data_IF_362769763279
#
_entry.id   IF_362769763279
#
_cell.length_a   1.000
_cell.length_b   1.000
_cell.length_c   1.000
_cell.angle_alpha   90.00
_cell.angle_beta   90.00
_cell.angle_gamma   90.00
#
_symmetry.space_group_name_H-M   'P 1'
#
loop_
_entity.id
_entity.type
_entity.pdbx_description
1 polymer ?
#
# COMPACT_ATOMS: atom_id res chain seq x y z
N UNK A 1 -27.14 9.02 17.62
CA UNK A 1 -25.37 9.14 16.96
C UNK A 1 -24.95 7.89 16.66
N UNK A 2 -25.09 6.53 17.11
CA UNK A 2 -24.57 5.18 17.60
C UNK A 2 -25.39 4.18 16.52
N UNK A 3 -26.52 5.03 15.66
CA UNK A 3 -27.16 4.21 14.64
C UNK A 3 -26.39 3.56 13.51
N UNK A 4 -25.36 4.10 12.76
CA UNK A 4 -24.92 4.20 12.17
C UNK A 4 -22.96 4.21 11.71
N UNK A 5 -22.56 3.04 12.76
CA UNK A 5 -21.39 2.62 12.81
C UNK A 5 -20.85 2.50 11.44
N UNK A 6 -19.34 2.64 11.15
CA UNK A 6 -18.36 1.85 9.94
C UNK A 6 -17.68 0.89 10.20
N UNK A 7 -18.08 0.03 9.68
CA UNK A 7 -16.85 -1.24 9.91
C UNK A 7 -15.84 -1.02 8.94
N UNK A 8 -15.41 -0.36 7.78
CA UNK A 8 -14.37 -0.27 7.39
C UNK A 8 -13.45 0.77 8.37
N UNK A 9 -13.65 1.90 8.99
CA UNK A 9 -13.32 2.69 10.20
C UNK A 9 -12.60 1.72 11.26
N UNK A 10 -13.77 0.83 11.69
CA UNK A 10 -13.24 -0.19 12.67
C UNK A 10 -12.04 -1.02 12.53
N UNK A 11 -11.94 -1.61 11.23
CA UNK A 11 -10.94 -2.28 10.57
C UNK A 11 -9.49 -1.24 10.59
N UNK A 12 -9.90 0.10 10.01
CA UNK A 12 -8.49 0.61 9.79
C UNK A 12 -8.04 1.14 11.36
N UNK A 13 -8.45 1.03 12.15
CA UNK A 13 -8.21 1.61 13.85
C UNK A 13 -7.49 0.26 13.95
N UNK A 14 -7.75 -0.92 13.59
CA UNK A 14 -7.26 -2.42 14.06
C UNK A 14 -5.88 -2.40 12.68
N UNK A 15 -5.65 -2.59 11.79
CA UNK A 15 -4.59 -1.73 10.55
C UNK A 15 -3.50 -0.66 11.07
N UNK A 16 -4.36 0.57 12.03
CA UNK A 16 -3.74 0.98 12.57
C UNK A 16 -2.98 0.69 13.84
N UNK A 17 -3.52 -0.18 14.98
CA UNK A 17 -2.91 -0.34 15.85
C UNK A 17 -1.31 -1.48 15.03
N UNK A 18 -1.80 -2.06 14.84
CA UNK A 18 -0.47 -3.23 13.77
C UNK A 18 0.69 -2.32 13.47
N UNK A 19 0.11 -1.11 12.68
CA UNK A 19 1.27 -0.17 11.90
C UNK A 19 1.58 0.47 13.33
N UNK A 20 1.31 0.96 14.55
CA UNK A 20 1.68 1.96 15.51
C UNK A 20 2.69 0.77 16.19
N UNK A 21 2.45 -1.07 16.40
CA UNK A 21 3.27 -1.63 16.91
C UNK A 21 4.58 -1.63 15.96
N UNK A 22 4.31 -1.99 14.58
CA UNK A 22 5.48 -2.58 13.91
C UNK A 22 6.55 -0.93 14.01
N UNK A 23 6.07 0.04 13.86
CA UNK A 23 7.23 1.10 14.40
C UNK A 23 7.09 1.38 15.56
N UNK A 24 7.23 1.56 16.57
CA UNK A 24 6.87 1.60 17.83
C UNK A 24 7.39 0.38 18.93
N UNK A 25 7.08 -0.75 18.61
CA UNK A 25 7.36 -1.54 19.80
C UNK A 25 6.46 -1.31 20.83
N UNK A 26 5.99 -0.71 21.01
CA UNK A 26 5.24 -0.70 22.41
C UNK A 26 4.26 -1.50 22.75
N UNK A 27 4.95 -2.65 23.60
CA UNK A 27 4.35 -3.69 23.74
C UNK A 27 3.31 -4.07 25.53
N UNK A 28 3.36 -2.70 25.93
CA UNK A 28 2.54 -2.64 27.36
C UNK A 28 1.22 -1.66 26.53
N UNK A 29 1.29 -1.51 25.06
CA UNK A 29 -0.41 -0.97 25.06
C UNK A 29 -1.00 -2.06 24.24
N UNK A 30 -0.13 -2.53 23.41
CA UNK A 30 0.01 -4.45 22.91
C UNK A 30 -1.22 -4.99 24.37
N UNK A 31 -0.35 -5.25 25.24
CA UNK A 31 -0.78 -5.88 26.79
C UNK A 31 -2.08 -5.22 27.30
N UNK A 32 -1.94 -4.32 27.34
CA UNK A 32 -3.02 -3.44 27.51
C UNK A 32 -4.36 -3.34 27.04
N UNK A 33 -4.44 -3.21 26.05
CA UNK A 33 -5.62 -3.20 24.51
C UNK A 33 -5.65 -4.93 23.89
N UNK A 34 -4.91 -5.85 24.16
CA UNK A 34 -5.19 -6.72 23.11
C UNK A 34 -6.51 -7.98 23.50
N UNK A 35 -7.09 -7.78 24.88
CA UNK A 35 -8.12 -8.23 25.07
C UNK A 35 -9.66 -7.25 24.08
N UNK A 36 -9.50 -5.77 23.98
CA UNK A 36 -10.49 -5.22 23.24
C UNK A 36 -10.13 -5.62 21.46
N UNK A 37 -8.77 -5.79 21.32
CA UNK A 37 -8.21 -6.01 20.16
C UNK A 37 -9.14 -7.35 19.66
N UNK A 38 -8.81 -8.33 20.67
CA UNK A 38 -9.40 -10.02 20.21
C UNK A 38 -10.73 -9.78 20.09
N UNK A 39 -11.21 -8.90 20.81
CA UNK A 39 -13.11 -8.74 20.54
C UNK A 39 -13.42 -8.03 19.79
N UNK A 40 -12.46 -6.73 19.43
CA UNK A 40 -12.96 -6.15 18.09
C UNK A 40 -12.85 -7.03 16.66
N UNK A 41 -11.87 -7.74 16.54
CA UNK A 41 -12.05 -8.78 15.60
C UNK A 41 -12.82 -9.81 15.42
N UNK A 42 -13.21 -10.30 16.52
CA UNK A 42 -14.17 -11.27 16.37
C UNK A 42 -15.53 -10.51 16.56
N UNK A 43 -16.36 -9.20 17.17
CA UNK A 43 -17.37 -8.48 16.85
C UNK A 43 -17.18 -8.35 14.70
N UNK A 44 -15.97 -7.62 13.91
CA UNK A 44 -16.52 -8.00 12.82
C UNK A 44 -16.22 -8.99 12.24
N UNK A 45 -15.44 -10.04 12.33
CA UNK A 45 -15.57 -11.11 11.67
C UNK A 45 -16.82 -12.16 11.89
N UNK A 46 -17.79 -11.85 13.28
CA UNK A 46 -18.96 -12.60 13.16
C UNK A 46 -20.22 -12.45 12.38
N UNK A 47 -19.90 -10.99 11.30
CA UNK A 47 -20.22 -10.60 9.90
C UNK A 47 -20.36 -11.12 8.90
N UNK A 48 -18.98 -12.06 8.91
CA UNK A 48 -18.78 -13.07 7.99
C UNK A 48 -20.19 -13.68 7.41
N UNK A 49 -20.70 -13.19 6.48
CA UNK A 49 -22.01 -14.33 6.17
C UNK A 49 -21.48 -15.88 5.52
N UNK A 50 -21.99 -16.69 6.34
CA UNK A 50 -21.60 -18.48 6.43
C UNK A 50 -21.31 -19.01 4.73
N UNK A 51 -22.37 -19.32 4.35
CA UNK A 51 -22.66 -19.37 3.14
C UNK A 51 -21.59 -18.68 1.69
N UNK A 52 -21.51 -17.78 2.12
CA UNK A 52 -20.59 -16.79 0.77
C UNK A 52 -19.54 -16.88 1.64
N UNK A 53 -18.91 -16.76 3.18
CA UNK A 53 -17.59 -16.76 3.32
C UNK A 53 -17.11 -15.13 3.28
N UNK A 54 -17.79 -14.02 2.61
CA UNK A 54 -17.88 -12.61 2.44
C UNK A 54 -18.47 -12.25 3.71
N UNK A 55 -17.55 -11.10 4.08
CA UNK A 55 -18.26 -9.55 5.18
C UNK A 55 -19.48 -9.30 4.56
N UNK A 56 -20.19 -9.46 5.69
CA UNK A 56 -21.71 -8.37 5.56
C UNK A 56 -21.37 -7.10 5.96
N UNK A 57 -21.41 -5.98 5.47
CA UNK A 57 -21.42 -4.67 5.95
C UNK A 57 -22.86 -4.30 6.58
N UNK A 58 -22.48 -4.03 7.89
CA UNK A 58 -23.74 -3.30 8.55
C UNK A 58 -23.47 -1.86 8.69
N UNK A 59 -22.10 -1.42 8.80
CA UNK A 59 -21.77 0.18 9.54
C UNK A 59 -21.40 0.42 8.09
N UNK A 60 -22.63 1.33 8.12
CA UNK A 60 -22.13 1.68 6.14
C UNK A 60 -21.23 2.74 5.96
N UNK A 61 -21.33 3.48 6.88
CA UNK A 61 -20.19 5.07 6.76
C UNK A 61 -19.15 4.64 6.08
N UNK A 62 -18.29 5.51 5.51
CA UNK A 62 -17.11 4.93 4.91
C UNK A 62 -16.95 6.66 4.06
N UNK A 63 -15.32 6.51 3.47
CA UNK A 63 -14.49 7.68 2.89
C UNK A 63 -15.52 8.32 1.74
N UNK A 64 -16.96 8.41 1.44
CA UNK A 64 -17.64 8.46 0.85
C UNK A 64 -18.02 8.23 -0.23
N UNK A 65 -17.94 7.17 -0.79
CA UNK A 65 -18.10 5.49 -1.79
C UNK A 65 -19.40 6.18 -1.67
N UNK A 66 -20.30 5.49 -2.93
CA UNK A 66 -21.55 5.28 -3.08
C UNK A 66 -21.64 3.88 -3.28
N UNK A 67 -23.05 3.18 -2.82
CA UNK A 67 -22.86 1.60 -2.85
C UNK A 67 -22.06 0.65 -1.30
N UNK A 68 -22.32 1.61 -0.04
CA UNK A 68 -21.63 0.92 0.82
C UNK A 68 -22.73 0.05 1.18
N UNK A 69 -22.24 -1.16 1.75
CA UNK A 69 -22.93 -2.37 3.02
C UNK A 69 -22.55 -3.74 2.13
N UNK A 70 -23.80 -4.35 2.33
CA UNK A 70 -23.86 -5.87 1.78
C UNK A 70 -22.18 -6.56 1.66
N UNK A 71 -21.95 -7.03 0.48
CA UNK A 71 -20.63 -7.78 0.51
C UNK A 71 -19.74 -7.03 -0.52
N UNK A 72 -19.85 -5.63 0.38
CA UNK A 72 -18.73 -4.95 -0.62
C UNK A 72 -17.27 -5.28 -0.96
N UNK A 73 -17.05 -5.07 -1.60
CA UNK A 73 -15.02 -5.97 -2.27
C UNK A 73 -14.36 -5.05 -1.68
N UNK A 74 -14.54 -3.64 -1.57
CA UNK A 74 -13.32 -3.01 -0.55
C UNK A 74 -13.18 -2.91 0.99
N UNK A 75 -14.76 -3.30 1.74
CA UNK A 75 -14.43 -3.92 3.10
C UNK A 75 -13.84 -5.40 3.25
N UNK A 76 -14.58 -6.32 2.32
CA UNK A 76 -13.50 -7.57 2.24
C UNK A 76 -12.29 -7.23 2.04
N UNK A 77 -11.79 -7.00 1.52
CA UNK A 77 -9.84 -6.22 1.31
C UNK A 77 -9.44 -6.00 2.45
N UNK A 78 -10.31 -4.74 2.86
CA UNK A 78 -9.74 -4.39 4.39
C UNK A 78 -9.88 -5.11 5.65
N UNK A 79 -10.82 -6.14 5.61
CA UNK A 79 -10.87 -7.46 6.52
C UNK A 79 -9.50 -8.58 6.25
N UNK A 80 -9.56 -9.15 4.82
CA UNK A 80 -8.54 -9.60 4.56
C UNK A 80 -7.05 -8.97 5.29
N UNK A 81 -6.66 -7.47 4.78
CA UNK A 81 -5.77 -7.29 5.63
C UNK A 81 -5.47 -7.23 7.32
N UNK A 82 -6.81 -6.67 7.79
CA UNK A 82 -6.74 -6.45 9.06
C UNK A 82 -6.67 -7.81 9.69
N UNK A 83 -7.51 -9.16 9.01
CA UNK A 83 -6.77 -10.62 9.48
C UNK A 83 -5.36 -11.21 9.19
N UNK A 84 -4.71 -10.78 8.17
CA UNK A 84 -2.97 -10.81 8.33
C UNK A 84 -2.69 -10.16 9.47
N UNK A 85 -2.58 -8.80 9.64
CA UNK A 85 -1.72 -7.81 10.64
C UNK A 85 -2.37 -7.95 11.73
N UNK A 86 -3.71 -8.69 11.94
CA UNK A 86 -4.22 -9.54 13.64
C UNK A 86 -3.17 -10.82 13.70
N UNK A 87 -2.69 -11.63 12.62
CA UNK A 87 -2.33 -12.83 13.26
C UNK A 87 -0.80 -12.12 13.33
N UNK A 88 0.03 -11.35 13.07
CA UNK A 88 0.99 -11.13 13.01
C UNK A 88 1.27 -10.31 14.64
N UNK A 89 -0.13 -9.59 14.95
CA UNK A 89 -0.48 -8.78 16.59
C UNK A 89 -0.45 -10.12 17.51
N UNK A 90 -1.04 -11.14 16.84
CA UNK A 90 -1.40 -12.31 17.77
C UNK A 90 0.50 -13.32 17.83
N UNK A 91 0.78 -13.33 17.12
CA UNK A 91 2.43 -13.52 17.55
C UNK A 91 3.24 -12.62 18.12
N UNK A 92 3.51 -11.40 17.91
CA UNK A 92 4.22 -10.42 19.07
C UNK A 92 3.46 -10.53 20.29
N UNK A 93 2.13 -10.89 20.74
CA UNK A 93 1.38 -11.06 22.03
C UNK A 93 2.11 -12.14 22.51
N UNK A 94 2.42 -13.16 21.91
CA UNK A 94 2.87 -14.96 22.33
C UNK A 94 2.12 -15.57 22.77
N UNK A 95 1.12 -15.34 21.42
CA UNK A 95 0.32 -16.41 21.21
C UNK A 95 0.07 -17.89 21.48
N UNK A 96 -0.19 -18.41 22.47
CA UNK A 96 -0.72 -19.71 22.53
C UNK A 96 -1.69 -20.38 22.53
N UNK A 97 -2.67 -19.66 21.94
CA UNK A 97 -3.99 -20.20 22.04
C UNK A 97 -4.68 -20.38 20.70
N UNK A 98 -3.75 -19.88 19.79
CA UNK A 98 -3.94 -20.56 18.59
C UNK A 98 -4.48 -19.41 17.45
N UNK A 99 -4.71 -18.36 18.09
CA UNK A 99 -5.36 -16.92 17.47
C UNK A 99 -4.95 -16.53 16.19
N UNK A 100 -3.44 -16.39 15.85
CA UNK A 100 -2.57 -16.44 15.18
C UNK A 100 -3.31 -17.51 13.56
N UNK A 101 -2.86 -18.62 13.84
CA UNK A 101 -3.20 -19.34 13.07
C UNK A 101 -4.92 -19.40 12.59
N UNK A 102 -5.51 -18.77 13.60
CA UNK A 102 -7.12 -18.69 12.52
C UNK A 102 -7.09 -17.48 12.27
N UNK A 103 -6.54 -16.71 12.27
CA UNK A 103 -6.70 -15.34 11.48
C UNK A 103 -6.00 -15.33 10.31
N UNK A 104 -5.04 -16.07 10.13
CA UNK A 104 -4.29 -16.54 9.00
C UNK A 104 -5.08 -17.60 8.64
N UNK A 105 -5.85 -18.63 8.48
CA UNK A 105 -7.29 -19.35 7.64
C UNK A 105 -8.26 -18.82 7.61
N UNK A 106 -8.43 -17.90 8.62
CA UNK A 106 -9.67 -16.96 8.26
C UNK A 106 -9.46 -16.11 6.63
N UNK A 107 -8.16 -15.40 6.90
CA UNK A 107 -7.65 -14.21 6.33
C UNK A 107 -7.77 -15.50 4.45
N UNK A 108 -7.11 -16.61 4.49
CA UNK A 108 -7.11 -17.61 3.26
C UNK A 108 -8.73 -17.55 3.10
N UNK A 109 -9.12 -18.28 4.00
CA UNK A 109 -10.85 -18.42 3.48
C UNK A 109 -11.82 -17.44 2.73
N UNK A 110 -10.98 -16.24 3.40
CA UNK A 110 -11.92 -15.03 2.72
C UNK A 110 -11.50 -14.57 1.56
N UNK A 111 -10.13 -14.37 1.04
CA UNK A 111 -9.33 -14.39 -0.17
C UNK A 111 -9.67 -15.07 -1.24
N UNK A 112 -10.44 -16.48 -0.87
CA UNK A 112 -10.40 -17.61 -1.98
C UNK A 112 -12.16 -17.06 -2.32
N UNK A 113 -13.24 -16.44 -1.01
CA UNK A 113 -14.19 -16.36 -1.83
C UNK A 113 -14.50 -15.01 -2.02
N UNK A 114 -13.60 -13.83 -1.39
CA UNK A 114 -13.45 -12.52 -2.40
C UNK A 114 -13.41 -13.09 -4.45
N UNK A 115 -11.85 -13.77 -4.41
CA UNK A 115 -11.51 -13.88 -6.08
C UNK A 115 -13.17 -14.77 -6.60
N UNK A 116 -13.21 -15.72 -5.88
CA UNK A 116 -14.96 -16.26 -6.17
C UNK A 116 -16.01 -15.39 -6.90
N UNK A 117 -16.34 -14.74 -5.75
CA UNK A 117 -17.62 -13.65 -6.00
C UNK A 117 -17.43 -12.26 -6.43
N UNK A 118 -16.08 -11.81 -6.71
CA UNK A 118 -16.16 -10.74 -6.56
C UNK A 118 -15.17 -10.47 -8.01
N UNK A 119 -14.45 -11.34 -8.17
CA UNK A 119 -13.55 -11.41 -9.46
C UNK A 119 -14.30 -11.16 -11.01
N UNK A 120 -14.15 -10.25 -12.12
CA UNK A 120 -15.13 -10.55 -13.04
C UNK A 120 -13.33 -10.74 -14.15
N UNK A 121 -14.25 -12.08 -14.60
CA UNK A 121 -12.74 -12.67 -15.67
C UNK A 121 -12.87 -11.68 -17.14
N UNK A 122 -14.20 -11.52 -17.21
CA UNK A 122 -14.28 -10.90 -18.76
C UNK A 122 -14.07 -8.96 -18.80
N UNK A 123 -14.23 -8.14 -17.54
CA UNK A 123 -13.50 -7.42 -17.50
C UNK A 123 -11.83 -7.60 -16.85
N UNK A 124 -11.34 -8.06 -16.17
CA UNK A 124 -10.19 -8.39 -15.66
C UNK A 124 -10.01 -7.81 -14.31
N UNK A 125 -10.93 -7.68 -13.39
CA UNK A 125 -10.97 -6.79 -12.22
C UNK A 125 -11.99 -6.75 -11.42
N UNK A 126 -11.93 -6.92 -10.10
CA UNK A 126 -12.80 -6.80 -9.04
C UNK A 126 -14.32 -5.92 -9.25
N UNK A 127 -15.77 -6.43 -9.37
CA UNK A 127 -16.85 -5.87 -8.72
C UNK A 127 -16.57 -5.23 -7.64
N UNK A 128 -18.01 -4.29 -7.74
CA UNK A 128 -17.95 -3.62 -6.52
C UNK A 128 -18.38 -4.41 -5.60
N UNK A 129 -19.27 -5.60 -5.83
CA UNK A 129 -19.81 -6.49 -4.70
C UNK A 129 -19.94 -7.63 -5.48
N UNK A 130 -20.71 -8.98 -4.50
CA UNK A 130 -21.14 -10.30 -5.02
C UNK A 130 -22.20 -10.34 -6.18
N UNK A 131 -22.76 -9.12 -6.06
CA UNK A 131 -24.01 -9.47 -6.83
C UNK A 131 -23.98 -8.90 -8.21
N UNK A 132 -24.66 -8.71 -9.17
CA UNK A 132 -24.40 -8.43 -10.72
C UNK A 132 -24.46 -6.96 -10.66
N UNK A 133 -22.96 -6.21 -10.99
CA UNK A 133 -23.16 -5.00 -10.71
C UNK A 133 -22.10 -4.39 -11.99
N UNK A 134 -22.02 -3.99 -12.89
CA UNK A 134 -20.64 -3.01 -13.57
C UNK A 134 -19.71 -2.41 -13.01
N UNK A 135 -20.02 -1.98 -11.29
CA UNK A 135 -18.86 -1.08 -10.75
C UNK A 135 -17.46 -1.68 -10.62
N UNK A 136 -16.98 -1.05 -11.44
CA UNK A 136 -14.90 -2.05 -10.71
C UNK A 136 -14.78 -0.77 -10.06
N UNK A 137 -14.63 -0.91 -8.83
CA UNK A 137 -14.48 0.61 -8.19
C UNK A 137 -12.63 0.79 -8.34
N UNK A 138 -12.28 1.42 -7.52
CA UNK A 138 -10.65 2.08 -7.92
C UNK A 138 -9.72 1.97 -6.72
N UNK A 139 -10.91 1.51 -5.46
CA UNK A 139 -10.71 1.38 -3.85
C UNK A 139 -10.65 -0.03 -3.44
N UNK A 140 -11.37 -0.93 -4.03
CA UNK A 140 -11.16 -2.79 -3.94
C UNK A 140 -10.32 -3.17 -4.65
N UNK A 141 -9.98 -2.37 -6.47
CA UNK A 141 -9.22 -3.03 -7.04
C UNK A 141 -7.34 -2.85 -6.80
N UNK A 142 -7.08 -1.33 -6.19
CA UNK A 142 -6.17 -0.92 -5.51
C UNK A 142 -5.81 -1.81 -4.28
N UNK A 143 -6.72 -1.93 -3.54
CA UNK A 143 -6.37 -2.97 -1.88
C UNK A 143 -6.07 -4.40 -2.35
N UNK A 144 -7.10 -4.78 -3.40
CA UNK A 144 -6.29 -6.41 -3.75
C UNK A 144 -4.97 -6.23 -4.33
N UNK A 145 -4.50 -5.42 -4.90
CA UNK A 145 -3.43 -6.06 -5.33
C UNK A 145 -2.05 -5.55 -3.94
N UNK A 146 -2.51 -4.20 -3.25
CA UNK A 146 -1.31 -3.84 -2.15
C UNK A 146 -1.83 -4.43 -0.98
N UNK A 147 -2.68 -5.46 -0.72
CA UNK A 147 -2.82 -5.86 0.37
C UNK A 147 -2.64 -7.51 0.41
N UNK A 148 -2.59 -7.73 -1.06
CA UNK A 148 -1.93 -9.20 -1.63
C UNK A 148 -2.93 -10.31 -1.37
N UNK A 149 -4.61 -9.61 -1.60
CA UNK A 149 -5.30 -10.43 -2.10
C UNK A 149 -5.05 -11.12 -3.31
N UNK A 150 -4.54 -10.62 -4.18
CA UNK A 150 -4.12 -10.93 -5.60
C UNK A 150 -2.61 -11.43 -5.66
N UNK A 151 -1.39 -12.47 -5.81
CA UNK A 151 -0.26 -12.31 -6.00
C UNK A 151 0.45 -11.20 -6.53
N UNK A 152 1.23 -10.43 -6.35
CA UNK A 152 1.88 -9.21 -7.13
C UNK A 152 2.45 -9.61 -8.70
N UNK A 153 3.14 -10.41 -8.69
CA UNK A 153 3.16 -11.08 -10.13
C UNK A 153 2.28 -11.60 -10.81
N UNK A 154 1.08 -12.03 -10.66
CA UNK A 154 -0.04 -12.29 -10.97
C UNK A 154 0.04 -11.80 -12.13
N UNK A 155 -0.92 -12.59 -13.03
CA UNK A 155 -1.86 -11.90 -14.71
C UNK A 155 -3.01 -10.80 -13.92
N UNK A 156 -3.45 -11.54 -12.49
CA UNK A 156 -4.84 -10.07 -12.38
C UNK A 156 -4.07 -8.95 -11.94
N UNK A 157 -2.63 -9.42 -11.13
CA UNK A 157 -2.52 -7.79 -10.61
C UNK A 157 -2.07 -6.72 -11.68
N UNK A 158 -1.41 -7.32 -13.14
CA UNK A 158 -1.25 -6.70 -14.43
C UNK A 158 -2.50 -6.18 -14.79
N UNK A 159 -3.09 -6.97 -14.56
CA UNK A 159 -4.58 -6.44 -15.51
C UNK A 159 -5.13 -5.71 -14.61
N UNK A 160 -5.35 -6.04 -13.33
CA UNK A 160 -5.99 -4.96 -12.27
C UNK A 160 -5.26 -3.31 -12.62
N UNK A 161 -3.96 -3.13 -12.30
CA UNK A 161 -2.77 -2.52 -12.38
C UNK A 161 -3.09 -1.86 -13.93
N UNK A 162 -3.43 -2.34 -15.14
CA UNK A 162 -3.56 -1.79 -16.07
C UNK A 162 -5.62 -1.03 -16.60
N UNK A 163 -6.45 -1.99 -15.62
CA UNK A 163 -7.68 -1.52 -15.38
C UNK A 163 -7.93 -0.10 -14.89
N UNK A 164 -7.14 0.09 -13.77
CA UNK A 164 -7.31 1.72 -12.92
C UNK A 164 -6.74 2.88 -13.76
N UNK A 165 -6.01 2.62 -14.92
CA UNK A 165 -5.54 3.31 -15.74
C UNK A 165 -6.42 4.18 -16.55
N UNK A 166 -7.42 3.16 -16.60
CA UNK A 166 -9.03 3.98 -17.11
C UNK A 166 -9.65 4.96 -17.24
N UNK A 167 -9.61 4.88 -15.49
CA UNK A 167 -10.60 6.12 -14.76
C UNK A 167 -9.09 6.85 -14.64
N UNK A 168 -8.38 7.30 -15.58
CA UNK A 168 -7.19 8.33 -15.46
C UNK A 168 -7.68 9.70 -16.07
N UNK A 169 -7.76 10.53 -15.72
CA UNK A 169 -7.96 12.27 -15.55
C UNK A 169 -6.31 13.01 -16.00
N UNK A 170 -6.37 14.11 -16.82
CA UNK A 170 -5.18 14.87 -16.39
C UNK A 170 -5.12 15.07 -14.85
N UNK A 171 -5.28 15.51 -14.12
CA UNK A 171 -5.58 15.80 -12.98
C UNK A 171 -5.36 14.45 -11.44
N UNK A 172 -5.39 13.70 -12.58
CA UNK A 172 -5.58 12.55 -11.17
C UNK A 172 -6.72 10.63 -11.98
N UNK A 173 -6.74 10.10 -10.94
CA UNK A 173 -7.42 9.21 -10.93
C UNK A 173 -8.90 9.51 -10.30
N UNK A 174 -9.96 9.39 -11.18
CA UNK A 174 -11.21 9.30 -10.62
C UNK A 174 -11.77 8.08 -10.08
N UNK A 175 -12.73 7.87 -8.76
CA UNK A 175 -13.11 6.77 -8.04
C UNK A 175 -14.21 6.53 -9.08
N UNK A 176 -14.57 5.72 -9.82
CA UNK A 176 -15.93 5.53 -10.24
C UNK A 176 -17.03 4.72 -9.06
N UNK A 177 -16.85 4.65 -8.42
CA UNK A 177 -17.40 4.71 -6.51
C UNK A 177 -17.74 6.03 -6.11
N UNK A 178 -17.23 6.54 -6.58
CA UNK A 178 -17.73 8.64 -6.16
C UNK A 178 -17.38 9.41 -7.46
N UNK A 179 -18.60 8.70 -8.71
CA UNK A 179 -18.21 9.90 -9.81
C UNK A 179 -17.97 11.18 -9.72
N UNK A 180 -17.32 11.43 -10.47
CA UNK A 180 -16.44 12.47 -10.84
C UNK A 180 -15.95 13.41 -9.97
N UNK A 181 -15.59 12.85 -9.03
CA UNK A 181 -14.78 12.77 -7.64
C UNK A 181 -13.19 12.01 -7.97
N UNK A 182 -12.30 12.89 -7.82
CA UNK A 182 -10.64 12.06 -7.67
C UNK A 182 -10.20 12.16 -5.77
N UNK A 183 -10.24 10.89 -5.40
CA UNK A 183 -9.79 10.70 -3.64
C UNK A 183 -8.29 10.57 -3.74
N UNK A 184 -7.46 11.49 -3.22
CA UNK A 184 -6.21 11.36 -3.07
C UNK A 184 -5.75 10.09 -1.92
N UNK A 185 -6.95 9.92 -0.73
CA UNK A 185 -6.77 8.71 -0.27
C UNK A 185 -6.73 7.56 -1.07
N UNK A 186 -7.89 7.31 -1.91
CA UNK A 186 -7.87 6.19 -2.65
C UNK A 186 -6.80 5.73 -3.43
N UNK A 187 -6.22 7.02 -3.82
CA UNK A 187 -5.41 7.29 -4.84
C UNK A 187 -3.76 6.85 -4.34
N UNK A 188 -4.13 6.72 -2.76
CA UNK A 188 -3.02 6.27 -2.18
C UNK A 188 -2.69 4.70 -1.97
N UNK A 189 -3.50 4.03 -2.30
CA UNK A 189 -3.75 2.64 -2.40
C UNK A 189 -3.27 2.29 -4.17
N UNK A 190 -3.46 2.94 -5.05
CA UNK A 190 -3.50 3.17 -6.33
C UNK A 190 -2.06 2.79 -6.43
N UNK A 191 -1.33 3.88 -6.36
CA UNK A 191 0.33 4.22 -6.47
C UNK A 191 0.71 3.14 -5.92
N UNK A 192 0.55 2.75 -4.44
CA UNK A 192 1.16 1.87 -4.09
C UNK A 192 1.02 0.10 -4.51
N UNK A 193 -0.46 -0.27 -4.89
CA UNK A 193 -0.87 -1.10 -6.23
C UNK A 193 0.03 -1.20 -7.43
N UNK A 194 0.13 -0.04 -7.81
CA UNK A 194 0.50 -0.21 -9.09
C UNK A 194 2.51 -0.78 -8.42
N UNK A 195 3.16 0.15 -7.84
CA UNK A 195 4.52 -0.37 -7.06
C UNK A 195 4.55 -1.94 -6.83
N UNK A 196 3.48 -2.42 -6.75
CA UNK A 196 3.26 -3.78 -5.77
C UNK A 196 3.42 -4.76 -7.21
N UNK A 197 2.60 -4.21 -8.14
CA UNK A 197 2.31 -4.72 -9.56
C UNK A 197 3.72 -4.73 -10.82
N UNK A 198 5.02 -3.95 -9.99
CA UNK A 198 6.31 -3.40 -10.56
C UNK A 198 5.98 -2.45 -11.62
N UNK A 199 4.86 -1.45 -11.59
CA UNK A 199 4.43 -0.71 -12.38
C UNK A 199 4.50 0.69 -12.11
N UNK A 200 6.00 0.70 -11.38
CA UNK A 200 6.56 2.17 -10.84
C UNK A 200 6.16 3.58 -11.74
N UNK A 201 6.79 3.38 -13.08
CA UNK A 201 6.51 4.31 -14.04
C UNK A 201 5.14 5.19 -13.68
N UNK A 202 3.86 3.94 -13.77
CA UNK A 202 2.80 3.95 -13.70
C UNK A 202 2.22 4.92 -12.25
N UNK A 203 2.68 4.21 -11.00
CA UNK A 203 2.81 4.99 -10.05
C UNK A 203 3.21 6.20 -9.93
N UNK A 204 4.46 6.47 -10.35
CA UNK A 204 5.20 8.07 -10.69
C UNK A 204 4.24 8.87 -11.64
N UNK A 205 3.80 8.44 -12.44
CA UNK A 205 2.56 8.94 -13.50
C UNK A 205 1.22 9.89 -12.64
N UNK A 206 0.70 9.16 -11.80
CA UNK A 206 -0.01 9.35 -10.96
C UNK A 206 -0.20 10.55 -9.73
N UNK A 207 1.09 10.09 -8.92
CA UNK A 207 1.72 11.50 -8.64
C UNK A 207 1.62 12.44 -8.61
N UNK A 208 2.33 12.28 -9.98
CA UNK A 208 2.62 14.01 -10.71
C UNK A 208 1.35 14.20 -11.53
N UNK A 209 0.31 13.50 -12.01
CA UNK A 209 -1.10 13.75 -12.23
C UNK A 209 -2.12 14.74 -10.70
N UNK A 210 -1.77 14.01 -10.29
CA UNK A 210 -2.48 14.22 -8.70
C UNK A 210 -1.71 15.13 -7.94
N UNK A 211 -0.99 14.51 -6.78
CA UNK A 211 -0.24 15.49 -6.10
C UNK A 211 0.35 16.59 -6.43
N UNK A 212 1.19 16.11 -7.51
CA UNK A 212 1.89 16.87 -8.51
C UNK A 212 0.46 18.42 -8.98
N UNK A 213 -0.20 18.19 -9.59
CA UNK A 213 -1.73 18.94 -10.01
C UNK A 213 -1.84 20.05 -8.62
N UNK A 214 -1.88 19.47 -7.49
CA UNK A 214 -2.32 20.07 -5.84
C UNK A 214 -1.57 21.24 -5.88
N UNK A 215 -0.30 20.92 -5.78
CA UNK A 215 1.03 21.09 -5.04
C UNK A 215 1.15 22.42 -6.22
N UNK A 216 1.09 22.55 -7.46
CA UNK A 216 1.32 23.92 -8.07
C UNK A 216 -0.12 24.37 -8.75
N UNK A 217 -1.43 24.22 -8.09
CA UNK A 217 -2.49 24.38 -8.45
C UNK A 217 -2.40 26.01 -7.46
N UNK A 218 -3.01 27.05 -8.35
CA UNK A 218 -2.99 28.64 -7.52
C UNK A 218 -3.45 28.85 -6.29
N UNK A 219 -4.95 27.97 -6.33
CA UNK A 219 -5.95 27.90 -5.17
C UNK A 219 -5.28 26.63 -3.83
N UNK A 220 -4.18 26.36 -4.34
CA UNK A 220 -3.77 25.30 -3.45
C UNK A 220 -3.04 25.91 -2.36
N UNK A 221 -2.50 24.76 -1.47
CA UNK A 221 -1.57 25.94 0.03
C UNK A 221 -0.13 25.92 -0.52
N UNK A 222 0.31 25.22 -1.36
CA UNK A 222 1.41 24.88 -1.46
C UNK A 222 2.61 24.15 -1.00
N UNK A 223 1.97 23.22 0.02
CA UNK A 223 2.49 22.99 1.30
C UNK A 223 1.66 22.00 1.83
N UNK A 224 0.82 21.39 1.92
CA UNK A 224 -0.11 20.31 2.63
C UNK A 224 -1.00 19.54 1.24
N UNK A 225 -1.68 18.56 1.29
CA UNK A 225 -2.19 17.80 0.85
C UNK A 225 -4.09 17.94 0.69
N UNK A 226 -4.57 18.23 -0.33
CA UNK A 226 -6.38 18.16 -0.15
C UNK A 226 -6.90 16.56 -0.11
N UNK A 227 -7.86 17.21 0.79
CA UNK A 227 -9.01 16.09 1.26
C UNK A 227 -9.63 14.98 -0.42
N UNK A 228 -9.96 15.86 -1.25
CA UNK A 228 -9.96 15.58 -2.25
C UNK A 228 -10.67 16.90 -3.25
N UNK A 229 -11.48 16.09 -4.46
CA UNK A 229 -11.49 17.50 -5.72
C UNK A 229 -12.02 17.22 -6.65
N UNK A 230 -12.90 17.46 -7.43
CA UNK A 230 -13.67 17.23 -8.97
C UNK A 230 -12.49 17.14 -9.92
N UNK A 231 -13.20 16.70 -10.85
CA UNK A 231 -12.45 16.26 -12.24
C UNK A 231 -12.13 17.27 -12.98
N UNK A 232 -13.07 17.89 -12.61
CA UNK A 232 -13.60 19.38 -13.40
C UNK A 232 -12.21 20.49 -12.71
N UNK A 233 -11.39 19.99 -11.64
CA UNK A 233 -10.41 20.81 -11.24
C UNK A 233 -10.68 21.72 -9.65
N UNK A 234 -12.54 21.44 -9.83
CA UNK A 234 -12.67 22.06 -8.51
C UNK A 234 -13.00 21.40 -7.17
N UNK A 235 -12.70 22.21 -6.00
CA UNK A 235 -12.42 21.59 -4.77
C UNK A 235 -13.75 21.57 -4.13
N UNK A 236 -14.71 20.99 -4.83
CA UNK A 236 -16.07 20.59 -4.52
C UNK A 236 -16.30 19.23 -3.87
N UNK A 237 -15.08 18.09 -3.38
CA UNK A 237 -14.76 17.06 -2.85
C UNK A 237 -16.24 16.69 -2.73
N UNK A 238 -16.47 15.22 -2.74
CA UNK A 238 -18.34 15.00 -1.81
C UNK A 238 -19.55 15.92 -2.02
N UNK A 239 -19.46 16.76 -2.78
CA UNK A 239 -20.43 18.16 -2.76
C UNK A 239 -21.97 17.57 -2.13
N UNK A 240 -22.12 16.11 -2.37
CA UNK A 240 -23.91 16.01 -2.64
C UNK A 240 -23.61 14.67 -1.05
N UNK A 241 -22.42 14.01 -0.67
CA UNK A 241 -22.73 13.29 0.08
C UNK A 241 -21.94 13.66 1.59
N UNK A 242 -22.42 14.66 2.00
CA UNK A 242 -21.86 15.08 3.39
C UNK A 242 -21.62 17.01 3.23
N UNK A 243 -21.11 17.45 2.05
CA UNK A 243 -20.69 18.35 1.99
C UNK A 243 -22.11 19.60 1.74
N UNK A 244 -22.75 19.13 1.50
CA UNK A 244 -24.08 19.93 1.01
C UNK A 244 -23.80 21.08 -0.02
N UNK A 245 -22.67 20.75 -0.57
CA UNK A 245 -22.58 21.84 -1.88
C UNK A 245 -21.78 22.78 -1.19
N UNK A 246 -20.66 22.52 -0.31
CA UNK A 246 -20.34 23.80 0.50
C UNK A 246 -18.87 23.36 0.89
N UNK A 247 -17.62 23.93 -0.36
CA UNK A 247 -16.81 23.94 -0.20
C UNK A 247 -15.64 24.14 0.36
N UNK A 248 -16.28 24.75 1.34
CA UNK A 248 -15.38 25.11 2.48
C UNK A 248 -15.31 24.10 3.55
N UNK A 249 -15.76 23.40 3.49
CA UNK A 249 -15.86 21.91 4.49
C UNK A 249 -14.45 20.44 3.89
N UNK A 250 -14.34 21.13 2.34
CA UNK A 250 -12.79 20.28 2.01
C UNK A 250 -11.64 20.74 2.81
N UNK A 251 -11.23 19.60 3.14
CA UNK A 251 -9.88 20.24 4.01
C UNK A 251 -8.67 19.58 3.23
N UNK A 252 -7.90 21.10 3.04
CA UNK A 252 -6.82 21.42 2.19
C UNK A 252 -5.77 21.07 2.98
N UNK A 253 -5.35 20.51 4.53
CA UNK A 253 -4.39 19.73 5.09
C UNK A 253 -5.12 18.49 5.93
N UNK A 254 -5.44 17.46 5.29
CA UNK A 254 -5.82 16.39 5.14
C UNK A 254 -4.55 15.04 5.20
N UNK A 255 -4.66 14.53 6.37
CA UNK A 255 -3.58 13.60 6.23
C UNK A 255 -4.06 11.70 5.20
N UNK A 256 -5.14 11.93 5.41
CA UNK A 256 -5.08 10.30 4.39
C UNK A 256 -4.73 10.39 3.33
N UNK A 257 -4.71 11.97 2.84
CA UNK A 257 -3.91 12.36 1.17
C UNK A 257 -2.17 11.85 1.15
N UNK A 258 -1.37 11.94 2.22
CA UNK A 258 -0.17 11.74 2.29
C UNK A 258 0.47 10.00 2.00
N UNK A 259 -0.03 9.36 0.99
CA UNK A 259 -0.07 8.22 0.55
C UNK A 259 1.39 8.02 0.08
N UNK A 260 2.26 8.68 -0.92
CA UNK A 260 3.23 9.47 -1.72
C UNK A 260 4.11 8.99 -0.72
N UNK A 261 4.28 9.64 0.19
CA UNK A 261 5.54 9.61 1.59
C UNK A 261 6.49 8.20 1.60
N UNK A 262 4.53 7.35 2.29
CA UNK A 262 5.43 6.07 2.20
C UNK A 262 5.76 5.31 0.98
N UNK A 263 4.54 5.18 -0.24
CA UNK A 263 5.10 4.93 -1.36
C UNK A 263 6.61 4.88 -1.93
N UNK A 264 6.58 6.25 -1.89
CA UNK A 264 8.16 6.82 -2.52
C UNK A 264 8.99 6.10 -1.90
N UNK A 265 8.98 6.30 -0.30
CA UNK A 265 10.15 5.70 0.96
C UNK A 265 10.28 3.99 0.70
N UNK A 266 8.99 3.21 0.69
CA UNK A 266 8.99 1.58 1.02
C UNK A 266 9.34 1.19 -0.68
N UNK A 267 8.90 1.78 -1.74
CA UNK A 267 9.21 0.89 -3.15
C UNK A 267 10.14 1.70 -4.07
N UNK A 268 10.18 3.13 -4.04
CA UNK A 268 10.55 3.83 -5.31
C UNK A 268 12.82 4.03 -4.58
N UNK A 269 12.79 4.75 -3.45
CA UNK A 269 13.73 4.20 -2.47
C UNK A 269 14.12 2.80 -2.47
N UNK A 270 13.16 1.86 -1.96
CA UNK A 270 12.81 0.48 -1.48
C UNK A 270 13.37 0.11 -0.41
N UNK A 271 13.45 1.13 0.52
CA UNK A 271 13.72 0.45 2.28
C UNK A 271 12.33 0.75 3.28
N UNK A 272 12.39 -0.22 3.88
CA UNK A 272 10.65 -0.82 4.05
C UNK A 272 10.98 -1.59 5.47
N UNK A 273 10.40 -1.59 6.33
CA UNK A 273 10.63 -2.23 7.36
C UNK A 273 9.90 -3.42 7.71
N UNK A 274 10.32 -4.61 7.64
CA UNK A 274 9.56 -5.90 8.03
C UNK A 274 9.36 -6.92 9.38
N UNK A 275 10.38 -5.95 10.47
CA UNK A 275 10.16 -6.39 11.47
C UNK A 275 9.97 -5.31 12.75
N UNK A 276 9.70 -5.59 13.74
CA UNK A 276 8.99 -4.59 14.62
C UNK A 276 10.32 -3.42 14.72
N UNK A 277 10.26 -2.35 14.68
CA UNK A 277 11.04 -0.92 14.83
C UNK A 277 12.38 -1.21 13.78
N UNK A 278 12.41 -1.94 13.03
CA UNK A 278 13.36 -2.63 11.35
C UNK A 278 14.13 -3.92 12.03
N UNK A 279 13.99 -4.19 13.01
CA UNK A 279 14.77 -4.85 13.33
C UNK A 279 15.19 -6.64 12.54
N UNK A 280 14.32 -6.37 11.51
CA UNK A 280 14.31 -6.73 9.70
C UNK A 280 13.97 -5.84 8.85
N UNK A 281 14.78 -5.40 7.75
CA UNK A 281 14.21 -4.51 6.72
C UNK A 281 14.69 -5.44 5.57
N UNK A 282 13.81 -4.36 4.10
CA UNK A 282 14.20 -4.47 2.63
C UNK A 282 14.52 -3.67 1.96
N UNK A 283 15.71 -3.84 1.06
CA UNK A 283 16.08 -2.79 0.14
C UNK A 283 15.79 -3.27 -1.19
N UNK A 284 14.88 -2.68 -1.72
CA UNK A 284 14.72 -2.86 -3.15
C UNK A 284 13.73 -1.86 -3.64
N UNK A 285 14.92 -1.20 -4.06
CA UNK A 285 14.56 -0.13 -4.85
C UNK A 285 13.93 -0.35 -6.59
N UNK A 286 12.86 0.11 -6.98
CA UNK A 286 12.44 0.48 -8.20
C UNK A 286 12.64 2.07 -8.95
N UNK A 287 13.43 2.01 -9.98
CA UNK A 287 13.81 3.46 -10.70
C UNK A 287 12.71 3.91 -11.24
N UNK A 288 11.58 3.13 -11.66
CA UNK A 288 10.82 4.02 -12.42
C UNK A 288 11.15 4.80 -13.91
N UNK A 289 11.23 6.56 -13.56
CA UNK A 289 11.90 6.30 -14.80
C UNK A 289 12.92 8.07 -14.34
N UNK A 290 12.93 8.00 -12.80
CA UNK A 290 14.06 8.72 -11.96
C UNK A 290 15.50 8.37 -12.20
N UNK A 291 16.14 9.50 -11.96
CA UNK A 291 17.96 9.05 -11.90
C UNK A 291 18.09 9.05 -10.61
N UNK A 292 17.70 9.63 -9.54
CA UNK A 292 18.35 9.49 -8.02
C UNK A 292 17.21 9.57 -7.40
N UNK A 293 16.84 8.93 -5.91
CA UNK A 293 15.93 8.49 -4.90
C UNK A 293 17.02 8.75 -3.92
N UNK A 294 16.55 9.12 -2.71
CA UNK A 294 17.02 8.96 -1.21
C UNK A 294 15.19 9.36 -0.22
N UNK A 295 15.55 8.33 0.83
CA UNK A 295 14.78 8.74 1.69
C UNK A 295 15.50 7.99 3.17
N UNK A 296 14.72 8.46 4.46
CA UNK A 296 14.71 7.73 5.87
C UNK A 296 14.09 8.10 6.31
N UNK A 297 13.59 7.23 7.50
CA UNK A 297 13.37 7.52 9.14
C UNK A 297 13.95 7.05 10.29
N UNK A 298 13.31 7.43 11.34
CA UNK A 298 13.64 7.23 12.76
C UNK A 298 13.07 6.02 13.19
N UNK A 299 13.64 4.55 13.81
CA UNK A 299 12.56 4.47 14.86
C UNK A 299 13.01 4.47 16.13
N UNK A 300 12.96 3.26 17.40
CA UNK A 300 13.64 3.14 18.43
C UNK A 300 14.54 2.59 18.26
N UNK A 301 15.40 1.74 17.18
CA UNK A 301 16.41 1.15 17.29
C UNK A 301 17.67 2.43 16.30
N UNK A 302 16.89 3.25 16.24
CA UNK A 302 17.85 4.02 15.36
C UNK A 302 17.03 4.60 13.80
N UNK A 303 18.39 5.27 13.12
CA UNK A 303 17.79 6.27 11.65
C UNK A 303 18.37 5.08 11.03
N UNK A 304 17.30 4.55 9.82
CA UNK A 304 17.13 4.06 8.57
C UNK A 304 17.31 5.07 7.41
N UNK A 305 18.21 5.14 6.39
CA UNK A 305 18.44 5.81 5.56
C UNK A 305 18.90 4.83 4.46
N UNK A 306 18.73 5.40 2.97
CA UNK A 306 18.97 4.86 1.81
C UNK A 306 18.56 5.83 0.43
N UNK A 307 19.19 4.95 -0.13
CA UNK A 307 19.34 6.07 -2.09
C UNK A 307 20.06 5.59 -3.14
N UNK A 308 19.82 5.79 -4.21
CA UNK A 308 20.30 5.10 -5.22
C UNK A 308 20.71 6.33 -6.02
N UNK A 309 20.91 6.31 -7.42
CA UNK A 309 21.67 7.01 -8.74
C UNK A 309 22.00 5.82 -9.46
N UNK A 310 21.19 6.39 -10.79
CA UNK A 310 21.71 6.13 -12.40
C UNK A 310 22.89 6.72 -13.09
N UNK A 311 23.73 5.84 -13.90
CA UNK A 311 24.08 6.96 -15.16
C UNK A 311 22.63 7.33 -15.98
N UNK A 312 22.70 8.19 -17.09
CA UNK A 312 22.00 8.64 -18.31
C UNK A 312 22.28 7.37 -18.79
N UNK A 313 23.11 6.89 -19.54
CA UNK A 313 23.32 5.20 -20.24
C UNK A 313 22.84 4.40 -19.94
N UNK A 314 22.13 4.16 -18.47
CA UNK A 314 21.68 2.61 -17.39
C UNK A 314 23.13 1.84 -17.17
N UNK A 315 23.83 2.34 -17.58
CA UNK A 315 24.96 0.95 -17.54
C UNK A 315 25.51 0.68 -16.04
N UNK A 316 25.15 1.86 -15.61
CA UNK A 316 25.63 1.69 -13.64
C UNK A 316 24.76 2.29 -13.36
N UNK A 317 24.30 1.87 -11.58
CA UNK A 317 23.47 2.90 -10.78
C UNK A 317 24.56 1.95 -9.46
N UNK A 318 24.21 2.94 -8.37
CA UNK A 318 25.06 2.78 -7.12
C UNK A 318 23.66 2.89 -6.25
N UNK A 319 23.89 2.27 -5.29
CA UNK A 319 22.74 2.23 -3.73
C UNK A 319 23.87 2.29 -2.89
N UNK A 320 23.36 3.09 -1.69
CA UNK A 320 23.70 3.49 -0.17
C UNK A 320 22.63 3.09 0.72
N UNK A 321 23.15 2.78 1.83
CA UNK A 321 22.32 2.30 3.00
C UNK A 321 23.07 2.55 4.11
N UNK A 322 22.55 3.23 5.50
CA UNK A 322 22.87 3.29 6.83
C UNK A 322 21.67 3.18 7.66
N UNK A 323 21.87 2.11 8.28
CA UNK A 323 20.65 1.45 8.91
C UNK A 323 21.19 0.74 10.38
N UNK A 324 20.49 0.89 11.03
CA UNK A 324 21.24 0.56 12.43
C UNK A 324 22.07 -1.04 13.29
N UNK A 325 23.07 -0.89 12.95
CA UNK A 325 23.39 -2.31 13.61
C UNK A 325 22.56 -3.27 14.50
N UNK A 326 23.03 -4.54 14.10
CA UNK A 326 22.93 -5.36 14.98
C UNK A 326 21.14 -6.08 14.24
N UNK A 327 21.05 -5.25 13.48
CA UNK A 327 19.70 -5.24 12.45
C UNK A 327 19.79 -6.15 11.16
N UNK A 328 19.10 -6.77 10.24
CA UNK A 328 18.76 -7.72 9.40
C UNK A 328 18.20 -7.15 7.71
N UNK A 329 18.77 -7.47 6.68
CA UNK A 329 18.17 -6.81 5.50
C UNK A 329 18.36 -7.66 4.25
N UNK A 330 17.21 -7.49 3.54
CA UNK A 330 17.22 -8.40 2.25
C UNK A 330 17.36 -6.93 1.55
N UNK A 331 18.57 -7.12 0.57
CA UNK A 331 18.66 -6.44 -0.51
C UNK A 331 18.05 -7.02 -1.97
N UNK A 332 17.71 -6.37 -2.51
CA UNK A 332 16.88 -6.81 -3.98
C UNK A 332 17.21 -5.79 -4.86
N UNK A 333 18.68 -6.44 -5.45
CA UNK A 333 18.83 -5.34 -6.66
C UNK A 333 18.16 -5.84 -7.81
N UNK A 334 17.45 -4.45 -8.30
CA UNK A 334 16.80 -4.80 -10.10
C UNK A 334 17.71 -4.51 -10.99
N UNK A 335 17.06 -5.62 -11.88
CA UNK A 335 18.10 -5.47 -13.21
C UNK A 335 18.63 -4.04 -13.90
N UNK A 336 19.95 -3.95 -14.56
CA UNK A 336 20.11 -2.83 -14.99
C UNK A 336 19.47 -2.50 -16.27
N UNK A 337 18.80 -0.74 -15.91
CA UNK A 337 17.90 -0.40 -17.24
C UNK A 337 18.85 -0.32 -18.77
N UNK A 338 20.25 -0.95 -18.33
CA UNK A 338 20.11 -1.32 -20.17
C UNK A 338 19.80 -2.24 -20.32
N UNK A 339 19.44 -3.13 -19.51
CA UNK A 339 19.40 -4.99 -20.07
C UNK A 339 20.76 -5.35 -20.24
N UNK A 340 21.43 -5.18 -19.76
CA UNK A 340 22.89 -5.86 -19.69
C UNK A 340 22.91 -6.77 -17.98
N UNK A 341 23.63 -7.59 -18.33
CA UNK A 341 24.21 -8.23 -16.83
C UNK A 341 24.91 -7.18 -16.32
N UNK A 342 25.06 -7.27 -14.82
CA UNK A 342 25.70 -6.16 -14.12
C UNK A 342 26.79 -7.27 -13.08
N UNK A 343 27.84 -6.56 -12.87
CA UNK A 343 28.92 -6.67 -11.96
C UNK A 343 28.82 -6.24 -10.94
N UNK A 344 28.59 -6.86 -9.83
CA UNK A 344 28.41 -6.29 -8.46
C UNK A 344 29.41 -6.01 -7.43
N UNK A 345 29.51 -4.93 -6.77
CA UNK A 345 30.76 -4.83 -6.10
C UNK A 345 29.95 -3.71 -4.72
N UNK A 346 30.49 -4.56 -3.38
CA UNK A 346 30.17 -3.89 -2.56
C UNK A 346 31.05 -3.25 -1.28
N UNK A 347 30.93 -2.05 -0.70
CA UNK A 347 32.00 -1.42 -0.19
C UNK A 347 33.09 -1.95 -0.49
N UNK A 348 33.17 -1.34 -1.78
CA UNK A 348 34.57 -1.66 -3.23
C UNK A 348 34.98 -2.50 -3.54
N UNK A 349 34.61 -3.85 -2.70
CA UNK A 349 35.27 -4.71 -3.01
C UNK A 349 34.08 -5.58 -4.31
N UNK A 350 34.79 -6.89 -4.74
CA UNK A 350 33.96 -7.59 -5.74
C UNK A 350 33.14 -8.37 -4.72
N UNK A 351 31.99 -8.12 -5.19
CA UNK A 351 30.79 -9.29 -4.71
C UNK A 351 30.91 -10.79 -5.56
N UNK A 352 31.87 -11.59 -4.75
CA UNK A 352 32.83 -12.79 -5.51
C UNK A 352 31.27 -13.59 -5.87
N UNK A 353 31.06 -14.16 -7.13
CA UNK A 353 30.79 -15.32 -7.72
C UNK A 353 28.93 -14.22 -7.60
N UNK A 354 28.73 -13.26 -8.25
CA UNK A 354 27.41 -13.01 -7.72
C UNK A 354 27.33 -12.14 -8.97
N UNK A 355 26.41 -11.55 -10.10
CA UNK A 355 25.89 -10.48 -11.07
C UNK A 355 24.12 -10.81 -10.68
N UNK A 356 23.99 -9.12 -11.08
CA UNK A 356 22.37 -8.95 -11.56
C UNK A 356 22.29 -9.78 -13.00
N UNK A 357 21.22 -10.45 -12.95
CA UNK A 357 20.85 -11.25 -14.04
C UNK A 357 19.95 -10.31 -14.99
N UNK A 358 20.02 -9.90 -16.46
CA UNK A 358 19.42 -9.39 -16.65
C UNK A 358 17.58 -9.24 -16.86
N UNK A 359 16.74 -10.25 -16.42
CA UNK A 359 15.45 -10.10 -15.79
C UNK A 359 15.45 -9.88 -14.34
N UNK A 360 15.82 -10.90 -13.42
CA UNK A 360 15.58 -11.63 -12.33
C UNK A 360 16.49 -10.55 -11.48
N UNK A 361 17.43 -9.72 -11.46
CA UNK A 361 18.04 -8.78 -10.67
C UNK A 361 18.93 -10.05 -9.26
N UNK A 362 19.12 -9.97 -8.24
CA UNK A 362 20.11 -10.75 -7.42
C UNK A 362 19.58 -9.83 -6.11
N UNK A 363 18.99 -11.24 -5.08
CA UNK A 363 18.55 -11.04 -3.91
C UNK A 363 19.43 -11.61 -2.82
N UNK A 364 19.87 -10.65 -1.79
CA UNK A 364 20.96 -11.90 -1.00
C UNK A 364 20.49 -11.37 0.64
N UNK A 365 20.97 -11.25 1.52
CA UNK A 365 21.28 -10.67 2.87
C UNK A 365 22.09 -10.44 3.71
N UNK A 366 21.90 -9.15 4.31
CA UNK A 366 23.26 -8.48 5.15
C UNK A 366 22.55 -7.92 5.98
N UNK A 367 23.82 -7.78 7.34
CA UNK A 367 23.81 -6.90 8.34
C UNK A 367 23.68 -5.87 8.36
N UNK A 368 23.00 -5.14 9.27
CA UNK A 368 22.79 -3.32 9.57
C UNK A 368 24.17 -3.10 9.46
N UNK A 369 24.50 -1.53 9.51
CA UNK A 369 25.79 -0.80 9.26
C UNK A 369 25.58 0.45 8.34
N UNK A 370 26.81 0.47 7.73
CA UNK A 370 26.77 2.06 6.63
C UNK A 370 27.58 0.85 5.34
N UNK A 371 26.95 0.81 4.31
CA UNK A 371 27.11 -0.07 3.39
C UNK A 371 27.09 0.69 1.82
N UNK A 372 27.56 0.79 1.04
CA UNK A 372 27.54 0.87 -0.36
C UNK A 372 27.80 0.17 -1.23
N UNK A 373 27.12 0.43 -2.49
CA UNK A 373 27.29 -0.93 -3.86
C UNK A 373 26.69 0.10 -4.74
N UNK A 374 27.73 -1.16 -5.75
CA UNK A 374 28.07 -0.59 -7.71
C UNK A 374 27.43 -1.88 -8.17
N UNK A 375 26.29 -1.46 -8.83
CA UNK A 375 26.41 -2.68 -10.17
C UNK A 375 26.43 -2.13 -11.39
N UNK A 376 27.53 -2.89 -12.28
CA UNK A 376 28.31 -2.34 -13.28
C UNK A 376 27.81 -3.06 -14.50
N UNK A 377 27.49 -2.61 -15.92
CA UNK A 377 27.17 -3.24 -17.07
C UNK A 377 28.47 -4.03 -17.02
N UNK A 378 28.15 -5.64 -17.61
CA UNK A 378 29.36 -6.34 -18.06
C UNK A 378 30.03 -5.60 -19.60
#
# INVERSE_FOLDING_TARGET
LLQQGSDTYHMWSMIGTYNYLLYTNDTAFLNKNWERYSHAMEYIYGKVHQPSGLLNVTGIRDWARWQQGFNNSEANMILYHTLITGAELATWQGDTTGLAQTFTSRAANLSVAINKYCWDASYGAFKDNATDTQLHPQDANSMAVYFGVVPPSSTSAQSISSRLTDNWTPIGAEAPELPNNISPFISSFEIQAHLVAGQSKRALDLIRRSWGWYLHHPNGTGSTVIEGYLTNGSFGYRNSRGYSYDDSYVSHSHGWSAGPTSALTNYIVGLSVTGRVGSTWTLKPQFGDLKYAQAGFLTSLGKFSAGWNITDDGRVYSLWWKVPEGTFGNITLPPLPSGKTGKVTIDGEKFKNKSVSKKDGLTFEIGGGSHSMVVRSK
#
